data_IF_182302610218
#
_entry.id   IF_182302610218
#
_cell.length_a   1.000
_cell.length_b   1.000
_cell.length_c   1.000
_cell.angle_alpha   90.00
_cell.angle_beta   90.00
_cell.angle_gamma   90.00
#
_symmetry.space_group_name_H-M   'P 1'
#
loop_
_entity.id
_entity.type
_entity.pdbx_description
1 polymer ?
#
# COMPACT_ATOMS: atom_id res chain seq x y z
N UNK A 1 -25.57 -12.08 -7.48
CA UNK A 1 -23.65 -11.66 -7.14
C UNK A 1 -22.94 -13.11 -7.40
N UNK A 2 -21.77 -12.83 -8.10
CA UNK A 2 -20.68 -13.88 -7.46
C UNK A 2 -20.22 -13.58 -6.51
N UNK A 3 -19.60 -14.50 -5.58
CA UNK A 3 -18.76 -13.68 -4.35
C UNK A 3 -17.48 -14.31 -4.46
N UNK A 4 -16.78 -12.80 -4.75
CA UNK A 4 -15.26 -13.04 -5.14
C UNK A 4 -14.56 -12.96 -3.55
N UNK A 5 -13.85 -14.51 -3.88
CA UNK A 5 -13.30 -14.38 -2.63
C UNK A 5 -11.97 -13.81 -2.00
N UNK A 6 -12.26 -12.99 -1.63
CA UNK A 6 -11.21 -12.03 -1.20
C UNK A 6 -10.65 -12.22 -0.02
N UNK A 7 -9.46 -12.44 0.69
CA UNK A 7 -8.97 -12.27 2.19
C UNK A 7 -8.77 -11.38 2.65
N UNK A 8 -8.82 -10.56 3.85
CA UNK A 8 -8.30 -9.59 4.33
C UNK A 8 -6.63 -9.38 4.46
N UNK A 9 -5.92 -8.41 4.02
CA UNK A 9 -4.16 -9.31 3.97
C UNK A 9 -3.46 -7.90 5.63
N UNK A 10 -4.46 -7.11 5.75
CA UNK A 10 -3.89 -6.34 6.88
C UNK A 10 -3.26 -7.10 8.29
N UNK A 11 -2.14 -6.83 9.05
CA UNK A 11 -1.91 -7.37 10.12
C UNK A 11 -3.21 -6.53 11.31
N UNK A 12 -3.45 -7.56 12.07
CA UNK A 12 -5.03 -7.10 13.23
C UNK A 12 -4.45 -5.99 13.76
N UNK A 13 -5.11 -5.00 13.91
CA UNK A 13 -4.69 -4.03 14.77
C UNK A 13 -3.27 -2.71 14.19
N UNK A 14 -2.95 -2.98 13.11
CA UNK A 14 -1.93 -2.18 12.24
C UNK A 14 -2.54 -1.08 12.25
N UNK A 15 -2.35 0.23 13.19
CA UNK A 15 -2.54 1.05 12.64
C UNK A 15 -1.88 1.86 11.18
N UNK A 16 -3.06 2.67 10.38
CA UNK A 16 -2.68 2.99 9.28
C UNK A 16 -3.31 4.62 9.27
N UNK A 17 -3.64 5.36 9.90
CA UNK A 17 -3.79 6.91 10.16
C UNK A 17 -3.06 6.89 11.82
N UNK A 18 -2.54 7.89 12.02
CA UNK A 18 -2.51 8.94 13.02
C UNK A 18 -3.23 9.69 13.65
N UNK A 19 -3.90 9.88 14.51
CA UNK A 19 -4.68 11.01 14.73
C UNK A 19 -3.82 12.25 15.14
N UNK A 20 -4.28 13.78 14.25
CA UNK A 20 -3.52 14.37 14.11
C UNK A 20 -4.29 16.12 14.73
N UNK A 21 -5.84 15.50 15.42
CA UNK A 21 -6.62 16.21 16.32
C UNK A 21 -6.66 15.92 17.92
N UNK A 22 -6.55 16.50 18.74
CA UNK A 22 -7.33 16.03 20.24
C UNK A 22 -8.13 15.61 21.03
N UNK A 23 -9.27 15.47 19.53
CA UNK A 23 -10.74 14.25 19.73
C UNK A 23 -10.69 13.40 18.67
N UNK A 24 -9.30 13.10 17.68
CA UNK A 24 -9.38 11.82 17.10
C UNK A 24 -8.57 10.64 17.62
N UNK A 25 -8.82 9.43 17.52
CA UNK A 25 -7.90 8.47 17.50
C UNK A 25 -6.98 7.65 16.66
N UNK A 26 -5.83 7.33 17.18
CA UNK A 26 -5.10 6.35 16.04
C UNK A 26 -5.91 5.22 15.41
N UNK A 27 -5.84 4.91 14.30
CA UNK A 27 -7.06 4.02 13.70
C UNK A 27 -6.70 3.34 12.31
N UNK A 28 -6.96 2.22 11.57
CA UNK A 28 -6.83 1.47 10.95
C UNK A 28 -8.07 1.25 9.73
N UNK A 29 -8.03 2.52 9.06
CA UNK A 29 -9.10 2.43 8.07
C UNK A 29 -8.88 1.97 6.48
N UNK A 30 -7.64 1.42 6.29
CA UNK A 30 -7.06 1.12 5.07
C UNK A 30 -6.80 0.18 5.14
N UNK A 31 -7.94 -0.78 4.10
CA UNK A 31 -7.61 -2.09 3.94
C UNK A 31 -7.04 -2.72 2.67
N UNK A 32 -6.38 -3.44 2.64
CA UNK A 32 -5.53 -4.19 1.84
C UNK A 32 -6.44 -5.91 1.65
N UNK A 33 -7.42 -6.31 0.44
CA UNK A 33 -7.80 -7.11 0.24
C UNK A 33 -7.41 -8.07 -0.82
N UNK A 34 -6.75 -9.23 -1.08
CA UNK A 34 -6.73 -10.40 -1.51
C UNK A 34 -7.15 -11.58 -2.18
N UNK A 35 -7.11 -12.23 -3.44
CA UNK A 35 -7.41 -13.27 -3.33
C UNK A 35 -6.39 -14.04 -2.95
N UNK A 36 -6.93 -15.51 -2.16
CA UNK A 36 -6.16 -16.63 -0.87
C UNK A 36 -5.12 -16.50 -2.22
N UNK A 37 -5.07 -17.31 -3.02
CA UNK A 37 -4.10 -17.47 -4.02
C UNK A 37 -2.80 -16.04 -4.18
N UNK A 38 -3.14 -15.09 -4.57
CA UNK A 38 -2.25 -14.26 -3.90
C UNK A 38 -0.69 -14.45 -2.66
N UNK A 39 0.00 -14.85 -2.86
CA UNK A 39 1.21 -14.77 -2.14
C UNK A 39 1.65 -13.28 -2.16
N UNK A 40 1.46 -12.48 -0.86
CA UNK A 40 2.37 -11.20 -0.61
C UNK A 40 3.08 -11.11 0.78
N UNK A 41 3.84 -10.36 1.12
CA UNK A 41 4.23 -10.06 2.40
C UNK A 41 3.39 -8.28 2.08
N UNK A 42 3.00 -7.95 3.59
CA UNK A 42 2.14 -7.00 4.00
C UNK A 42 3.32 -6.27 4.93
N UNK A 43 3.34 -5.25 5.10
CA UNK A 43 3.67 -4.32 6.11
C UNK A 43 3.00 -2.52 5.89
N UNK A 44 3.33 -2.21 7.00
CA UNK A 44 3.28 -0.59 6.97
C UNK A 44 5.16 0.12 7.09
N UNK A 45 5.13 0.98 6.71
CA UNK A 45 6.25 1.83 6.55
C UNK A 45 6.38 2.72 8.15
N UNK A 46 7.36 2.90 8.85
CA UNK A 46 7.76 2.99 9.71
C UNK A 46 7.73 4.78 10.18
N UNK A 47 7.19 5.49 8.86
CA UNK A 47 7.04 7.06 8.71
C UNK A 47 6.10 6.81 7.83
N UNK A 48 4.96 8.51 7.89
CA UNK A 48 4.00 8.61 7.11
C UNK A 48 4.44 9.66 6.52
N UNK A 49 5.45 10.10 5.81
CA UNK A 49 5.54 10.90 4.62
C UNK A 49 5.25 12.16 4.89
N UNK A 50 4.80 12.75 6.06
CA UNK A 50 4.54 14.12 6.19
C UNK A 50 3.16 14.10 6.17
N UNK A 51 2.43 13.03 6.09
CA UNK A 51 0.71 12.69 5.92
C UNK A 51 0.73 12.01 7.67
N UNK A 52 -0.67 12.40 7.92
CA UNK A 52 -1.46 11.46 8.32
C UNK A 52 -1.82 10.09 8.60
N UNK A 53 -1.64 9.55 7.13
CA UNK A 53 -1.39 8.42 6.69
C UNK A 53 -0.39 7.51 7.17
N UNK A 54 -0.11 6.20 7.43
CA UNK A 54 1.14 5.62 7.36
C UNK A 54 0.79 4.36 5.97
N UNK A 55 2.00 4.60 5.33
CA UNK A 55 2.13 3.72 3.64
C UNK A 55 1.67 2.36 3.99
N UNK A 56 0.76 1.61 3.25
CA UNK A 56 0.95 0.34 3.28
C UNK A 56 1.35 -0.43 1.86
N UNK A 57 2.99 -1.56 2.53
CA UNK A 57 3.55 -2.02 1.17
C UNK A 57 3.32 -3.40 1.07
N UNK A 58 2.80 -3.67 0.04
CA UNK A 58 2.76 -5.28 -0.36
C UNK A 58 3.92 -5.17 -1.16
N UNK A 59 4.32 -6.51 -0.73
CA UNK A 59 5.62 -7.28 -1.83
C UNK A 59 5.14 -8.10 -2.28
N UNK A 60 4.60 -8.74 -3.42
CA UNK A 60 3.70 -9.38 -4.30
C UNK A 60 5.20 -10.74 -4.38
N UNK A 61 5.12 -11.72 -4.06
CA UNK A 61 5.53 -13.26 -4.38
C UNK A 61 5.76 -13.26 -5.44
N UNK A 62 6.38 -12.95 -6.51
CA UNK A 62 6.12 -13.52 -7.92
C UNK A 62 6.11 -15.29 -8.44
N UNK A 63 5.42 -16.22 -7.67
CA UNK A 63 5.85 -17.61 -8.03
C UNK A 63 6.47 -17.57 -9.74
N UNK A 64 7.44 -18.37 -9.75
CA UNK A 64 8.44 -18.50 -11.38
C UNK A 64 7.19 -19.34 -11.92
N UNK A 65 6.07 -19.13 -12.19
CA UNK A 65 5.39 -19.95 -12.88
C UNK A 65 5.75 -19.63 -14.57
N UNK A 66 5.86 -20.64 -15.17
CA UNK A 66 6.98 -20.39 -16.67
C UNK A 66 5.99 -19.48 -17.44
N UNK A 67 5.21 -18.15 -16.98
CA UNK A 67 4.70 -17.67 -18.24
C UNK A 67 4.57 -16.12 -18.50
N UNK A 68 5.27 -15.95 -19.86
CA UNK A 68 4.67 -14.84 -20.99
C UNK A 68 4.73 -13.57 -20.29
N UNK A 69 5.99 -12.48 -20.68
CA UNK A 69 6.19 -11.33 -20.40
C UNK A 69 5.00 -10.62 -20.67
N UNK A 70 4.62 -10.12 -19.87
CA UNK A 70 3.33 -9.17 -19.65
C UNK A 70 3.75 -7.76 -19.73
N UNK A 71 3.53 -6.68 -20.98
CA UNK A 71 3.13 -5.48 -20.61
C UNK A 71 2.67 -4.94 -19.23
N UNK A 72 3.08 -3.64 -18.70
CA UNK A 72 2.33 -3.20 -17.71
C UNK A 72 3.17 -2.12 -17.35
N UNK A 73 2.19 -0.94 -17.08
CA UNK A 73 2.12 0.87 -16.75
C UNK A 73 2.79 0.41 -15.75
N UNK A 74 4.46 0.81 -15.53
CA UNK A 74 4.95 1.13 -13.95
C UNK A 74 5.36 2.77 -14.05
N UNK A 75 4.24 3.29 -12.75
CA UNK A 75 4.46 4.41 -12.49
C UNK A 75 5.52 4.75 -11.81
N UNK A 76 6.85 5.53 -11.91
CA UNK A 76 7.89 5.67 -11.18
C UNK A 76 7.46 6.80 -10.25
N UNK A 77 7.29 6.87 -8.98
CA UNK A 77 7.21 7.90 -7.88
C UNK A 77 8.33 8.78 -7.32
N UNK A 78 8.96 8.21 -7.27
CA UNK A 78 10.81 8.99 -7.09
C UNK A 78 11.06 9.91 -8.33
N UNK A 79 10.76 9.63 -9.56
CA UNK A 79 10.86 10.90 -10.42
C UNK A 79 9.66 11.74 -10.55
N UNK A 80 8.47 11.61 -9.78
CA UNK A 80 7.75 12.76 -9.68
C UNK A 80 8.46 13.66 -8.68
N UNK A 81 8.78 13.53 -7.40
CA UNK A 81 9.17 14.22 -6.47
C UNK A 81 10.11 15.43 -7.12
N UNK A 82 11.20 14.99 -8.04
CA UNK A 82 11.94 16.12 -8.53
C UNK A 82 11.11 17.05 -9.37
N UNK A 83 9.88 16.57 -10.05
CA UNK A 83 9.71 17.63 -10.65
C UNK A 83 9.03 18.44 -9.39
N UNK A 84 8.83 18.51 -8.20
CA UNK A 84 8.26 19.39 -7.03
C UNK A 84 9.59 20.46 -6.39
N UNK A 85 10.91 19.52 -6.78
CA UNK A 85 12.02 20.86 -6.20
C UNK A 85 12.03 21.58 -7.23
N UNK A 86 11.75 21.41 -8.80
CA UNK A 86 12.36 22.38 -9.60
C UNK A 86 11.04 23.64 -10.03
N UNK A 87 9.76 23.37 -9.32
CA UNK A 87 9.12 24.82 -9.32
C UNK A 87 9.19 25.76 -8.32
N UNK A 88 9.46 25.23 -7.75
CA UNK A 88 10.39 27.12 -6.77
C UNK A 88 11.57 27.40 -6.87
N UNK A 89 12.26 26.81 -7.69
CA UNK A 89 13.65 27.50 -7.93
C UNK A 89 13.55 28.51 -8.76
#
# INVERSE_FOLDING_TARGET
MKAVHLELKNEVGTVTRLADHAKQIDSFPDLTWASSALKCDWHTWPDTLGSDHIPIAVKLKCLKDHRQSRQAYVIRWDKSRDSFANTIG
#
